data_IF_349343877219
#
_entry.id   IF_349343877219
#
_cell.length_a   1.000
_cell.length_b   1.000
_cell.length_c   1.000
_cell.angle_alpha   90.00
_cell.angle_beta   90.00
_cell.angle_gamma   90.00
#
_symmetry.space_group_name_H-M   'P 1'
#
loop_
_entity.id
_entity.type
_entity.pdbx_description
1 polymer ?
#
# COMPACT_ATOMS: atom_id res chain seq x y z
N UNK A 1 5.53 -61.21 35.93
CA UNK A 1 6.15 -60.32 36.49
C UNK A 1 7.75 -59.73 35.56
N UNK A 2 7.34 -58.25 35.61
CA UNK A 2 8.08 -57.25 36.24
C UNK A 2 7.54 -55.76 36.02
N UNK A 3 7.57 -55.04 37.10
CA UNK A 3 6.90 -53.79 37.22
C UNK A 3 7.98 -52.38 36.73
N UNK A 4 7.39 -51.24 37.43
CA UNK A 4 7.87 -49.58 36.59
C UNK A 4 7.04 -48.98 36.24
N UNK A 5 6.64 -47.47 36.42
CA UNK A 5 6.79 -46.91 37.65
C UNK A 5 5.52 -45.76 37.65
N UNK A 6 5.83 -45.74 39.11
CA UNK A 6 4.74 -44.24 39.54
C UNK A 6 5.33 -42.92 38.94
N UNK A 7 4.95 -41.97 38.62
CA UNK A 7 5.15 -40.78 38.87
C UNK A 7 4.20 -39.62 39.08
N UNK A 8 4.38 -39.20 40.12
CA UNK A 8 3.11 -37.55 40.45
C UNK A 8 4.25 -36.78 40.12
N UNK A 9 3.53 -35.59 39.59
CA UNK A 9 4.40 -34.11 39.18
C UNK A 9 3.11 -33.07 39.44
N UNK A 10 3.71 -32.94 40.79
CA UNK A 10 3.34 -31.39 41.34
C UNK A 10 2.66 -30.34 40.69
N UNK A 11 1.88 -30.29 41.49
CA UNK A 11 0.70 -28.74 41.80
C UNK A 11 1.92 -27.38 41.64
N UNK A 12 1.47 -26.57 40.49
CA UNK A 12 1.81 -25.06 40.80
C UNK A 12 1.15 -23.86 40.23
N UNK A 13 0.09 -23.40 41.10
CA UNK A 13 -0.85 -22.30 40.45
C UNK A 13 -0.10 -21.07 40.13
N UNK A 14 -0.09 -20.42 39.18
CA UNK A 14 0.92 -19.12 39.05
C UNK A 14 -0.38 -17.60 39.18
N UNK A 15 -0.08 -17.15 40.25
CA UNK A 15 -1.17 -15.89 40.32
C UNK A 15 -0.12 -14.71 39.40
N UNK A 16 -1.43 -14.38 38.67
CA UNK A 16 -0.54 -13.17 37.89
C UNK A 16 -1.67 -11.89 37.58
N UNK A 17 -1.16 -10.45 38.34
CA UNK A 17 -1.54 -9.15 38.98
C UNK A 17 -2.19 -8.76 37.79
N UNK A 18 -2.95 -7.52 37.55
CA UNK A 18 -3.38 -7.03 36.47
C UNK A 18 -3.95 -6.08 37.18
N UNK A 19 -3.46 -4.42 35.90
CA UNK A 19 -4.39 -3.23 36.33
C UNK A 19 -3.62 -2.30 36.33
N UNK A 20 -4.12 -0.88 35.88
CA UNK A 20 -3.66 0.19 36.15
C UNK A 20 -2.16 0.67 36.11
N UNK A 21 -2.16 1.89 35.58
CA UNK A 21 -2.81 3.03 34.57
C UNK A 21 -2.22 3.51 33.68
N UNK A 22 -2.33 3.95 32.67
CA UNK A 22 -1.72 4.77 31.77
C UNK A 22 -1.88 6.01 31.08
N UNK A 23 -1.92 7.26 31.77
CA UNK A 23 -2.43 8.38 31.08
C UNK A 23 -1.67 9.13 29.80
N UNK A 24 -2.17 9.74 28.63
CA UNK A 24 -1.75 10.24 28.13
C UNK A 24 -2.24 11.16 27.00
N UNK A 25 -2.29 12.23 27.79
CA UNK A 25 -3.04 13.41 27.17
C UNK A 25 -2.28 14.10 25.82
N UNK A 26 -3.02 13.91 24.83
CA UNK A 26 -2.45 15.06 23.29
C UNK A 26 -2.49 16.16 23.27
N UNK A 27 -1.87 17.39 23.11
CA UNK A 27 -2.43 18.62 22.28
C UNK A 27 -3.17 18.99 21.43
N UNK A 28 -4.07 19.87 21.55
CA UNK A 28 -4.25 20.64 19.98
C UNK A 28 -4.16 21.60 19.72
N UNK A 29 -4.48 22.37 18.16
CA UNK A 29 -3.60 23.17 17.51
C UNK A 29 -4.67 23.80 17.47
N UNK A 30 -4.66 25.41 17.43
CA UNK A 30 -5.90 26.42 17.12
C UNK A 30 -5.12 26.97 15.78
N UNK A 31 -6.44 27.37 14.92
CA UNK A 31 -5.97 28.04 13.56
C UNK A 31 -6.42 29.95 13.85
N UNK A 32 -5.20 31.06 13.50
CA UNK A 32 -5.59 32.68 13.41
C UNK A 32 -3.88 32.63 12.78
N UNK A 33 -4.31 33.76 12.21
CA UNK A 33 -4.98 34.82 12.08
C UNK A 33 -3.89 35.34 10.63
N UNK A 34 -5.35 36.32 9.06
CA UNK A 34 -5.34 36.73 8.10
C UNK A 34 -4.93 38.45 8.25
N UNK A 35 -4.03 38.68 7.70
CA UNK A 35 -3.74 40.23 7.30
C UNK A 35 -2.88 40.52 5.76
N UNK A 36 -2.78 41.64 5.56
CA UNK A 36 -3.65 42.22 4.66
C UNK A 36 -3.02 43.04 4.15
N UNK A 37 -3.04 43.65 2.35
CA UNK A 37 -2.41 44.85 1.62
C UNK A 37 -2.37 46.31 2.10
N UNK A 38 -1.40 47.21 1.14
CA UNK A 38 -1.77 47.50 0.64
C UNK A 38 -0.89 47.54 -0.61
N UNK A 39 -1.01 48.92 -1.32
CA UNK A 39 -0.51 49.30 -2.19
C UNK A 39 0.70 50.73 -2.62
N UNK A 40 1.55 50.58 -3.11
CA UNK A 40 2.24 52.31 -3.51
C UNK A 40 2.97 51.96 -4.99
N UNK A 41 3.24 53.40 -5.65
CA UNK A 41 2.65 53.99 -7.03
C UNK A 41 3.47 54.25 -8.10
N UNK A 42 2.94 54.33 -8.87
CA UNK A 42 3.55 55.24 -10.22
C UNK A 42 4.50 55.39 -10.92
N UNK A 43 4.71 56.44 -11.87
CA UNK A 43 5.16 55.38 -13.23
C UNK A 43 6.12 56.00 -14.42
N UNK A 44 6.02 55.53 -16.08
CA UNK A 44 6.71 56.71 -16.50
C UNK A 44 8.31 56.22 -16.70
N UNK A 45 8.04 56.14 -18.63
CA UNK A 45 7.96 56.15 -19.84
C UNK A 45 8.46 55.71 -21.06
N UNK A 46 8.47 56.38 -22.21
CA UNK A 46 8.80 55.74 -23.38
C UNK A 46 8.26 54.72 -24.22
N UNK A 47 7.70 55.24 -25.22
CA UNK A 47 7.23 54.96 -26.48
C UNK A 47 8.04 54.83 -27.33
N UNK A 48 8.32 53.70 -28.04
CA UNK A 48 9.17 53.96 -29.49
C UNK A 48 9.92 52.65 -29.62
N UNK A 49 9.85 51.72 -30.11
CA UNK A 49 9.95 51.77 -31.52
C UNK A 49 8.74 50.58 -31.98
N UNK A 50 8.37 51.13 -33.27
CA UNK A 50 7.60 50.30 -33.88
C UNK A 50 8.20 50.19 -35.53
N UNK A 51 8.42 48.79 -36.25
CA UNK A 51 9.23 48.66 -37.62
C UNK A 51 10.50 49.14 -37.56
N UNK A 52 11.31 47.48 -37.48
CA UNK A 52 11.57 47.07 -38.71
C UNK A 52 12.18 45.61 -38.86
N UNK A 53 12.95 44.41 -39.39
CA UNK A 53 13.24 43.40 -39.52
C UNK A 53 12.08 42.30 -40.14
N UNK A 54 11.05 42.96 -40.94
CA UNK A 54 10.20 41.60 -41.47
C UNK A 54 11.01 41.63 -43.28
N UNK A 55 12.29 41.30 -43.62
CA UNK A 55 12.82 40.75 -44.52
C UNK A 55 14.37 40.34 -44.84
N UNK A 56 14.78 39.63 -43.93
CA UNK A 56 15.73 38.49 -44.32
C UNK A 56 15.74 37.42 -43.63
N UNK A 57 15.30 36.17 -44.62
CA UNK A 57 15.51 34.56 -44.37
C UNK A 57 14.63 33.98 -45.61
N UNK A 58 14.97 34.26 -46.88
CA UNK A 58 14.50 33.11 -47.66
C UNK A 58 15.87 33.14 -48.98
N UNK A 59 16.86 31.74 -48.90
CA UNK A 59 16.88 31.23 -49.80
C UNK A 59 18.18 29.83 -49.20
N UNK A 60 17.33 28.45 -49.17
CA UNK A 60 18.38 27.70 -48.60
C UNK A 60 19.82 27.37 -48.39
N UNK A 61 19.84 26.34 -48.13
CA UNK A 61 20.81 25.27 -48.33
C UNK A 61 21.25 23.89 -47.16
N UNK A 62 21.07 22.88 -47.80
CA UNK A 62 21.79 21.21 -47.03
C UNK A 62 20.72 21.11 -45.72
N UNK A 63 20.74 19.26 -45.57
CA UNK A 63 20.29 18.47 -44.27
C UNK A 63 21.75 18.25 -44.18
N UNK A 64 21.38 17.51 -42.55
CA UNK A 64 20.71 16.46 -42.30
C UNK A 64 19.88 16.38 -41.26
N UNK A 65 19.24 15.05 -40.45
CA UNK A 65 18.16 15.20 -39.70
C UNK A 65 18.55 14.63 -38.32
N UNK A 66 17.72 14.51 -37.75
CA UNK A 66 18.43 13.72 -35.96
C UNK A 66 18.41 14.82 -34.93
N UNK A 67 16.93 15.76 -34.46
CA UNK A 67 16.53 15.91 -33.78
C UNK A 67 16.47 15.07 -32.68
N UNK A 68 17.65 14.08 -31.98
CA UNK A 68 17.25 13.21 -31.31
C UNK A 68 16.23 13.73 -29.40
N UNK A 69 14.96 13.65 -29.37
CA UNK A 69 14.65 13.92 -28.41
C UNK A 69 15.07 13.08 -27.55
N UNK A 70 15.78 12.99 -26.20
CA UNK A 70 16.93 12.53 -25.36
C UNK A 70 15.27 12.18 -24.77
N UNK A 71 14.62 10.82 -24.55
CA UNK A 71 13.98 10.38 -23.80
C UNK A 71 14.90 9.72 -22.56
N UNK A 72 14.05 10.33 -20.90
CA UNK A 72 14.41 9.64 -19.86
C UNK A 72 14.80 7.89 -19.99
N UNK A 73 15.65 7.50 -19.62
CA UNK A 73 16.35 6.55 -19.55
C UNK A 73 15.16 5.69 -18.34
N UNK A 74 14.69 4.38 -19.70
CA UNK A 74 13.29 3.46 -19.02
C UNK A 74 14.46 3.08 -18.12
N UNK A 75 13.47 3.14 -16.51
CA UNK A 75 14.00 2.19 -15.48
C UNK A 75 13.67 0.85 -15.97
N UNK A 76 15.07 0.37 -15.42
CA UNK A 76 15.73 -0.95 -15.44
C UNK A 76 14.64 -2.00 -15.00
N UNK A 77 14.19 -2.79 -15.60
CA UNK A 77 13.21 -4.06 -14.66
C UNK A 77 13.76 -4.63 -13.62
N UNK A 78 12.58 -4.11 -12.38
CA UNK A 78 12.82 -4.97 -11.49
C UNK A 78 12.84 -6.47 -11.74
N UNK A 79 14.00 -7.11 -10.92
CA UNK A 79 14.08 -8.75 -10.97
C UNK A 79 13.02 -9.34 -10.98
N UNK A 80 12.97 -10.47 -11.15
CA UNK A 80 12.28 -11.85 -11.73
C UNK A 80 11.59 -11.84 -10.40
N UNK A 81 10.83 -11.46 -9.62
CA UNK A 81 10.16 -12.18 -8.74
C UNK A 81 9.27 -13.19 -8.97
N UNK A 82 10.09 -14.66 -8.24
CA UNK A 82 8.88 -15.65 -8.42
C UNK A 82 8.20 -16.28 -7.09
N UNK A 83 6.88 -16.39 -7.19
CA UNK A 83 6.06 -16.84 -6.93
C UNK A 83 5.91 -18.23 -5.55
N UNK A 84 6.39 -17.88 -3.99
CA UNK A 84 6.40 -18.56 -3.23
C UNK A 84 5.12 -18.75 -2.50
N UNK A 85 3.96 -19.27 -3.50
CA UNK A 85 3.05 -19.37 -2.46
C UNK A 85 1.98 -18.24 -2.36
N UNK A 86 1.65 -18.51 -1.01
CA UNK A 86 0.54 -16.90 -0.78
C UNK A 86 1.47 -15.96 0.14
N UNK A 87 2.78 -16.50 0.35
CA UNK A 87 3.58 -14.93 0.93
C UNK A 87 5.03 -15.32 0.49
N UNK A 88 5.45 -14.48 -0.17
CA UNK A 88 6.76 -14.08 -0.52
C UNK A 88 7.35 -13.44 0.07
N UNK A 89 8.53 -13.51 0.84
CA UNK A 89 9.45 -12.59 1.43
C UNK A 89 10.86 -12.53 0.84
N UNK A 90 10.96 -11.44 -0.01
CA UNK A 90 12.39 -11.42 -0.45
C UNK A 90 13.02 -10.41 -0.18
N UNK A 91 12.65 -9.36 1.06
CA UNK A 91 12.99 -8.70 1.85
C UNK A 91 13.51 -8.96 3.57
N UNK A 92 13.52 -10.54 3.33
CA UNK A 92 13.42 -11.03 4.67
C UNK A 92 13.07 -10.54 6.47
N UNK A 93 12.50 -10.02 6.17
CA UNK A 93 11.36 -9.22 6.88
C UNK A 93 10.40 -10.06 7.88
N UNK A 94 9.91 -10.92 7.72
CA UNK A 94 9.26 -11.88 8.06
C UNK A 94 9.89 -13.20 8.73
N UNK A 95 9.43 -13.57 10.02
CA UNK A 95 10.31 -14.89 10.93
C UNK A 95 9.49 -16.17 10.44
N UNK A 96 10.02 -16.77 10.35
CA UNK A 96 9.69 -18.21 9.71
C UNK A 96 8.32 -18.16 10.61
N UNK A 97 8.02 -17.96 11.79
CA UNK A 97 6.64 -17.78 12.53
C UNK A 97 5.35 -17.13 12.01
N UNK A 98 6.06 -16.22 11.68
CA UNK A 98 4.95 -15.41 10.84
C UNK A 98 4.36 -15.42 9.58
N UNK A 99 5.03 -15.91 8.61
CA UNK A 99 5.13 -16.43 7.54
C UNK A 99 4.12 -17.92 7.45
N UNK A 100 4.50 -18.90 8.07
CA UNK A 100 3.81 -19.91 8.56
C UNK A 100 2.19 -19.10 9.16
N UNK A 101 2.39 -18.35 10.06
CA UNK A 101 1.03 -17.98 10.62
C UNK A 101 0.19 -17.29 9.36
N UNK A 102 0.69 -16.49 8.53
CA UNK A 102 0.08 -15.92 7.88
C UNK A 102 -0.38 -16.37 6.23
N UNK A 103 0.30 -17.49 6.18
CA UNK A 103 -0.03 -18.54 5.05
C UNK A 103 -1.19 -19.30 5.31
N UNK A 104 -1.04 -19.76 6.86
CA UNK A 104 -2.27 -20.42 6.78
C UNK A 104 -3.69 -19.81 6.94
N UNK A 105 -3.13 -18.55 7.18
CA UNK A 105 -4.85 -17.58 7.33
C UNK A 105 -5.43 -17.33 6.25
N UNK A 106 -4.41 -16.81 5.53
CA UNK A 106 -4.91 -16.58 3.68
C UNK A 106 -5.04 -18.00 2.80
N UNK A 107 -4.74 -19.35 3.38
CA UNK A 107 -5.52 -20.28 2.96
C UNK A 107 -7.10 -20.63 3.31
N UNK A 108 -6.99 -20.52 4.77
CA UNK A 108 -8.64 -20.19 5.55
C UNK A 108 -9.45 -19.57 4.41
N UNK A 109 -9.04 -18.04 4.63
CA UNK A 109 -10.09 -17.46 3.79
C UNK A 109 -9.68 -17.52 2.33
N UNK A 110 -8.73 -17.74 1.34
CA UNK A 110 -9.47 -18.42 0.11
C UNK A 110 -10.40 -19.71 0.02
N UNK A 111 -10.07 -20.27 0.96
CA UNK A 111 -11.02 -21.70 0.72
C UNK A 111 -12.52 -21.23 1.13
N UNK A 112 -12.76 -20.01 2.47
CA UNK A 112 -13.94 -20.03 2.68
C UNK A 112 -14.58 -18.29 1.63
N UNK A 113 -13.62 -18.52 0.94
CA UNK A 113 -14.77 -16.92 0.30
C UNK A 113 -14.26 -16.94 -1.31
N UNK A 114 -13.19 -17.72 -1.79
CA UNK A 114 -12.66 -17.76 -3.28
C UNK A 114 -11.76 -16.87 -3.39
N UNK A 115 -11.74 -16.15 -3.03
CA UNK A 115 -10.81 -14.66 -3.16
C UNK A 115 -9.17 -15.27 -2.68
N UNK A 116 -8.61 -14.63 -3.94
CA UNK A 116 -7.28 -14.78 -3.50
C UNK A 116 -6.36 -13.87 -3.32
N UNK A 117 -5.84 -14.29 -1.80
CA UNK A 117 -4.77 -12.68 -1.15
C UNK A 117 -3.60 -13.10 -1.33
N UNK A 118 -2.22 -12.55 -1.71
CA UNK A 118 -0.78 -12.99 -1.69
C UNK A 118 -0.10 -11.48 -1.28
N UNK A 119 0.94 -12.26 -0.61
CA UNK A 119 1.71 -11.17 0.28
C UNK A 119 3.45 -11.51 -0.40
N UNK A 120 3.73 -10.01 -0.83
CA UNK A 120 5.14 -9.38 -1.24
C UNK A 120 5.79 -8.69 -0.63
N UNK A 121 6.99 -9.24 -0.36
CA UNK A 121 8.06 -7.98 0.54
C UNK A 121 9.53 -8.23 -1.00
N UNK A 122 9.51 -6.78 -1.11
CA UNK A 122 10.72 -6.59 -1.78
C UNK A 122 11.79 -5.94 -1.45
N UNK A 123 12.97 -5.90 -0.79
CA UNK A 123 13.88 -4.71 -0.54
C UNK A 123 13.89 -3.54 -0.92
N UNK A 124 13.92 -3.49 -2.46
CA UNK A 124 13.55 -2.13 -2.59
C UNK A 124 12.93 -1.99 -4.15
N UNK A 125 12.41 -0.57 -4.63
CA UNK A 125 11.67 -0.78 -5.40
C UNK A 125 12.68 -0.24 -7.27
N UNK A 126 14.06 0.35 -6.60
CA UNK A 126 14.94 0.85 -7.36
C UNK A 126 14.32 1.84 -8.16
N UNK A 127 13.18 2.76 -7.82
CA UNK A 127 13.09 4.26 -8.37
C UNK A 127 11.75 3.47 -9.18
N UNK A 128 11.23 2.26 -9.19
CA UNK A 128 10.00 2.13 -10.25
C UNK A 128 9.13 2.53 -9.07
N UNK A 129 7.73 2.94 -9.70
CA UNK A 129 6.50 3.35 -8.93
C UNK A 129 5.80 2.17 -8.72
N UNK A 130 5.65 2.30 -7.28
CA UNK A 130 4.79 1.22 -6.97
C UNK A 130 3.34 0.44 -7.20
N UNK A 131 2.52 2.00 -7.83
CA UNK A 131 1.24 1.49 -8.24
C UNK A 131 1.75 0.54 -9.31
N UNK A 132 3.01 0.75 -10.65
CA UNK A 132 3.18 -0.11 -11.89
C UNK A 132 3.77 -1.27 -11.17
N UNK A 133 4.65 -1.53 -10.35
CA UNK A 133 5.14 -2.68 -10.23
C UNK A 133 4.25 -3.63 -9.54
N UNK A 134 3.69 -3.04 -8.52
CA UNK A 134 2.18 -4.14 -7.86
C UNK A 134 1.49 -4.65 -8.76
N UNK A 135 0.76 -3.76 -9.53
CA UNK A 135 -0.49 -4.32 -10.67
C UNK A 135 0.55 -5.55 -11.53
N UNK A 136 1.56 -5.01 -11.99
CA UNK A 136 2.61 -5.83 -12.74
C UNK A 136 3.22 -7.32 -12.65
N UNK A 137 3.27 -7.13 -11.19
CA UNK A 137 3.48 -8.37 -10.58
C UNK A 137 2.13 -9.60 -9.84
N UNK A 138 1.39 -8.62 -9.72
CA UNK A 138 -0.07 -9.15 -9.37
C UNK A 138 -0.44 -10.28 -10.76
N UNK A 139 -0.32 -9.41 -12.20
CA UNK A 139 -0.61 -9.88 -13.39
C UNK A 139 0.52 -11.05 -13.84
N UNK A 140 1.57 -10.50 -13.51
CA UNK A 140 2.92 -11.57 -13.66
C UNK A 140 2.40 -13.13 -13.01
N UNK A 141 1.71 -13.05 -11.17
CA UNK A 141 1.48 -14.39 -10.34
C UNK A 141 -0.21 -14.78 -10.70
N UNK A 142 -0.63 -13.99 -12.11
CA UNK A 142 -2.05 -14.49 -12.22
C UNK A 142 -2.64 -14.36 -10.75
N UNK A 143 -2.54 -13.44 -10.25
CA UNK A 143 -3.50 -13.58 -8.45
C UNK A 143 -5.24 -13.27 -8.89
N UNK A 144 -5.73 -14.16 -8.36
CA UNK A 144 -6.77 -14.48 -8.37
C UNK A 144 -8.09 -15.14 -9.57
N UNK A 145 -9.17 -15.57 -9.55
CA UNK A 145 -9.46 -16.41 -10.66
C UNK A 145 -9.93 -16.11 -12.23
N UNK A 146 -9.20 -16.47 -12.97
CA UNK A 146 -9.25 -16.09 -14.35
C UNK A 146 -11.02 -16.00 -14.85
N UNK A 147 -11.64 -14.47 -15.06
CA UNK A 147 -12.96 -14.18 -15.60
C UNK A 147 -13.59 -13.91 -14.17
N UNK A 148 -12.99 -13.92 -13.00
CA UNK A 148 -13.74 -13.62 -11.74
C UNK A 148 -12.96 -12.11 -11.55
N UNK A 149 -11.38 -12.21 -11.55
CA UNK A 149 -10.18 -11.00 -11.07
C UNK A 149 -10.38 -10.57 -9.77
N UNK A 150 -10.58 -11.77 -8.59
CA UNK A 150 -11.06 -11.17 -7.41
C UNK A 150 -9.12 -11.99 -6.81
N UNK A 151 -8.35 -11.48 -7.38
CA UNK A 151 -6.98 -11.18 -6.27
C UNK A 151 -7.02 -9.83 -5.73
N UNK A 152 -5.83 -10.08 -4.68
CA UNK A 152 -5.59 -8.98 -3.89
C UNK A 152 -4.00 -9.26 -3.76
N UNK A 153 -3.13 -8.15 -4.12
CA UNK A 153 -1.98 -8.60 -3.87
C UNK A 153 -1.06 -7.66 -3.06
N UNK A 154 -0.72 -7.81 -1.97
CA UNK A 154 0.07 -6.73 -0.77
C UNK A 154 1.40 -6.40 -1.00
N UNK A 155 1.85 -5.68 -1.13
CA UNK A 155 3.29 -5.42 -1.96
C UNK A 155 4.21 -4.55 -0.32
N UNK A 156 5.21 -4.92 0.06
CA UNK A 156 5.92 -3.93 1.04
C UNK A 156 7.26 -4.20 0.54
N UNK A 157 7.68 -2.45 -0.03
CA UNK A 157 8.95 -2.35 -0.26
C UNK A 157 9.81 -1.62 1.18
N UNK A 158 10.43 -2.07 2.07
CA UNK A 158 10.85 -1.58 3.41
C UNK A 158 12.14 -0.34 3.25
N UNK A 159 13.02 -0.60 2.11
CA UNK A 159 14.28 0.45 2.11
C UNK A 159 13.60 1.69 1.26
N UNK A 160 12.00 1.59 0.92
CA UNK A 160 11.65 2.58 0.07
C UNK A 160 10.56 3.34 0.87
N UNK A 161 10.41 2.87 1.89
CA UNK A 161 9.44 3.33 3.28
C UNK A 161 7.92 2.61 2.68
N UNK A 162 7.56 2.14 1.35
CA UNK A 162 6.24 2.38 0.57
C UNK A 162 5.52 0.93 0.72
N UNK A 163 4.22 1.24 0.46
CA UNK A 163 3.33 0.06 0.81
C UNK A 163 2.24 0.06 -0.17
N UNK A 164 1.58 -0.73 -0.52
CA UNK A 164 0.52 -0.73 -1.69
C UNK A 164 -0.45 -2.00 -1.62
N UNK A 165 -1.49 -2.00 -1.64
CA UNK A 165 -2.44 -2.79 -2.01
C UNK A 165 -2.97 -2.86 -3.21
N UNK A 166 -2.21 -3.39 -4.20
CA UNK A 166 -3.41 -3.76 -5.43
C UNK A 166 -4.52 -4.84 -5.58
N UNK A 167 -5.68 -4.38 -5.93
CA UNK A 167 -6.88 -5.00 -6.02
C UNK A 167 -7.11 -5.23 -7.53
N UNK A 168 -8.14 -6.70 -7.64
CA UNK A 168 -8.37 -7.10 -9.04
C UNK A 168 -9.94 -6.60 -9.63
N UNK A 169 -9.71 -6.41 -10.61
CA UNK A 169 -11.23 -5.88 -11.05
C UNK A 169 -12.79 -6.05 -10.08
N UNK A 170 -13.11 -7.55 -10.24
CA UNK A 170 -13.61 -8.15 -9.60
C UNK A 170 -14.06 -7.82 -8.15
N UNK A 171 -13.20 -6.95 -7.56
CA UNK A 171 -13.32 -6.29 -6.00
C UNK A 171 -13.30 -5.21 -5.73
N UNK A 172 -13.15 -4.31 -6.88
CA UNK A 172 -13.13 -2.67 -6.82
C UNK A 172 -14.18 -2.14 -5.95
N UNK A 173 -15.23 -2.82 -6.03
CA UNK A 173 -16.23 -2.32 -5.36
C UNK A 173 -16.50 -2.59 -4.14
N UNK A 174 -15.92 -3.76 -3.34
CA UNK A 174 -15.76 -4.06 -2.30
C UNK A 174 -14.92 -3.34 -1.64
N UNK A 175 -13.31 -3.25 -2.05
CA UNK A 175 -12.59 -2.72 -2.00
C UNK A 175 -11.76 -1.71 -2.50
N UNK A 176 -12.50 -0.28 -2.34
CA UNK A 176 -11.93 0.64 -3.68
C UNK A 176 -10.60 1.34 -3.08
N UNK A 177 -9.89 1.48 -3.75
CA UNK A 177 -8.38 2.36 -3.13
C UNK A 177 -8.27 3.05 -2.17
N UNK A 178 -9.35 3.98 -1.88
CA UNK A 178 -9.35 4.76 -0.75
C UNK A 178 -9.47 3.88 0.38
N UNK A 179 -10.34 2.86 1.06
CA UNK A 179 -10.66 1.96 1.75
C UNK A 179 -8.80 1.11 1.94
N UNK A 180 -8.33 0.95 0.61
CA UNK A 180 -7.42 -0.27 1.17
C UNK A 180 -5.93 1.27 1.56
N UNK A 181 -6.75 2.55 1.06
CA UNK A 181 -5.14 3.22 1.42
C UNK A 181 -5.61 3.57 2.65
N UNK A 182 -6.45 3.86 3.45
CA UNK A 182 -6.98 3.68 4.47
C UNK A 182 -6.62 2.48 5.34
N UNK A 183 -6.54 1.12 5.32
CA UNK A 183 -6.19 0.53 6.35
C UNK A 183 -4.70 0.30 6.04
N UNK A 184 -3.96 0.71 4.88
CA UNK A 184 -2.85 1.00 5.08
C UNK A 184 -1.84 2.19 6.41
N UNK A 185 -2.91 3.40 6.60
CA UNK A 185 -2.83 4.29 7.11
C UNK A 185 -3.02 3.92 8.54
N UNK A 186 -4.35 2.83 8.88
CA UNK A 186 -5.04 2.73 9.97
C UNK A 186 -4.11 1.82 10.60
N UNK A 187 -3.63 1.07 10.11
CA UNK A 187 -3.35 -0.55 10.77
C UNK A 187 -1.86 -1.11 10.17
N UNK A 188 -1.41 -0.86 9.34
CA UNK A 188 -0.08 -1.27 8.84
C UNK A 188 0.81 -0.13 9.17
N UNK A 189 1.14 1.19 8.83
CA UNK A 189 2.15 2.05 9.10
C UNK A 189 2.44 1.91 10.07
N UNK A 190 1.44 2.42 11.25
CA UNK A 190 1.61 2.46 12.94
C UNK A 190 2.46 1.55 13.04
N UNK A 191 2.34 0.29 12.75
CA UNK A 191 3.36 -0.94 12.94
C UNK A 191 4.80 -1.09 12.62
N UNK A 192 4.39 -0.92 11.19
CA UNK A 192 5.53 -0.69 10.47
C UNK A 192 6.75 0.70 10.95
N UNK A 193 6.30 1.33 11.09
CA UNK A 193 7.34 2.61 11.96
C UNK A 193 7.95 2.26 13.28
N UNK A 194 7.53 0.86 13.97
CA UNK A 194 8.17 0.55 15.46
C UNK A 194 8.44 -0.78 14.60
N UNK A 195 8.99 -1.75 13.45
CA UNK A 195 9.86 -2.22 12.89
C UNK A 195 8.93 -3.71 12.96
N UNK A 196 7.47 -3.73 13.61
CA UNK A 196 6.72 -4.72 13.56
C UNK A 196 5.85 -4.99 12.24
N UNK A 197 6.37 -5.35 11.60
CA UNK A 197 5.96 -5.84 9.83
C UNK A 197 5.07 -7.07 10.27
N UNK A 198 5.31 -7.99 10.92
CA UNK A 198 4.28 -9.01 10.89
C UNK A 198 3.06 -8.89 11.62
N UNK A 199 2.97 -7.99 12.91
CA UNK A 199 1.62 -7.35 13.48
C UNK A 199 0.67 -6.47 12.91
N UNK A 200 1.88 -5.20 12.10
CA UNK A 200 1.10 -4.54 10.56
C UNK A 200 0.20 -5.34 9.43
N UNK A 201 1.02 -6.62 9.06
CA UNK A 201 0.31 -7.15 8.28
C UNK A 201 -0.41 -8.26 8.53
N UNK A 202 -0.87 -8.25 10.13
CA UNK A 202 -2.04 -9.17 10.79
C UNK A 202 -2.77 -8.15 10.78
N UNK A 203 -2.70 -7.10 11.59
CA UNK A 203 -3.51 -5.86 11.87
C UNK A 203 -4.47 -5.43 10.25
N UNK A 204 -3.51 -5.54 9.40
CA UNK A 204 -4.01 -4.84 7.98
C UNK A 204 -4.93 -6.01 6.97
N UNK A 205 -4.43 -7.47 7.32
CA UNK A 205 -4.75 -8.18 6.58
C UNK A 205 -6.43 -8.86 7.57
N UNK A 206 -6.54 -8.50 8.76
CA UNK A 206 -8.13 -8.50 9.51
C UNK A 206 -8.68 -7.16 9.29
N UNK A 207 -8.27 -6.38 8.66
CA UNK A 207 -9.32 -4.97 8.20
C UNK A 207 -9.72 -5.63 6.74
N UNK A 208 -8.71 -5.76 5.72
CA UNK A 208 -9.08 -6.17 4.45
C UNK A 208 -10.20 -7.38 4.48
N UNK A 209 -10.41 -8.56 5.40
CA UNK A 209 -10.31 -9.81 5.28
C UNK A 209 -12.20 -9.54 5.60
N UNK A 210 -12.34 -8.16 6.67
CA UNK A 210 -13.33 -7.73 7.60
C UNK A 210 -14.44 -6.79 6.61
N UNK A 211 -13.60 -5.78 5.32
CA UNK A 211 -14.19 -5.14 4.94
C UNK A 211 -14.61 -6.52 3.78
N UNK A 212 -13.63 -7.55 3.11
CA UNK A 212 -13.88 -8.32 1.81
C UNK A 212 -15.72 -9.31 2.43
N UNK A 213 -16.11 -9.09 3.94
CA UNK A 213 -16.82 -9.90 4.67
C UNK A 213 -18.58 -8.76 4.49
N UNK A 214 -18.07 -8.21 4.96
CA UNK A 214 -18.98 -6.87 5.09
C UNK A 214 -19.62 -6.78 3.83
N UNK A 215 -18.99 -6.23 2.07
CA UNK A 215 -19.48 -6.56 0.93
C UNK A 215 -20.28 -7.57 0.66
N UNK A 216 -20.12 -9.03 1.21
CA UNK A 216 -20.66 -10.10 0.98
C UNK A 216 -22.05 -9.75 1.74
N UNK A 217 -21.99 -9.54 2.72
CA UNK A 217 -23.46 -9.48 3.32
C UNK A 217 -24.66 -8.42 2.43
N UNK A 218 -25.86 -9.30 2.29
CA UNK A 218 -26.70 -8.58 1.34
C UNK A 218 -27.49 -7.14 2.26
N UNK A 219 -27.73 -6.06 1.48
CA UNK A 219 -28.11 -5.10 1.47
C UNK A 219 -28.84 -5.65 2.79
N UNK A 220 -28.31 -4.49 3.93
CA UNK A 220 -29.65 -4.27 5.37
C UNK A 220 -30.39 -3.25 5.01
N UNK A 221 -31.80 -3.71 4.62
CA UNK A 221 -32.87 -2.59 4.59
C UNK A 221 -33.22 -1.85 5.79
N UNK A 222 -32.32 -0.74 6.06
CA UNK A 222 -32.38 -0.13 6.93
C UNK A 222 -33.73 0.95 6.89
N UNK A 223 -34.76 0.71 7.45
CA UNK A 223 -35.71 1.46 7.16
C UNK A 223 -35.44 2.68 7.47
N UNK A 224 -35.79 3.33 6.70
CA UNK A 224 -35.10 4.55 6.56
C UNK A 224 -36.54 5.92 7.43
N UNK A 225 -36.25 5.85 8.41
CA UNK A 225 -36.27 7.15 9.81
C UNK A 225 -37.04 8.30 8.86
N UNK A 226 -38.21 8.58 8.40
CA UNK A 226 -38.64 9.56 7.74
C UNK A 226 -40.27 10.18 8.39
N UNK A 227 -39.96 10.45 9.66
CA UNK A 227 -40.90 11.02 10.72
C UNK A 227 -40.46 12.29 10.88
#
# INVERSE_FOLDING_TARGET
MRPVLIFPLLLIPLSLTLAACSDRKAPAPAPAQNAQAPAESAPENTTENLAENIAENRAAKTAPPDSASTLPPTPAPAPPLAQQGRVTDSANILGQAARTALTARLAAFEERTQHQVAIATVPTLHGEDIGAFTRDLANRWGVGRKGHDDGVLILIAPNDQQVRIAVGYGLEKTLPESLCRQIIQDHMLPAFAGGDFAGGLDKGLTALIAAMDEGKKPPNDQPSSRT
#
